data_IF_468749502725
#
_entry.id   IF_468749502725
#
_cell.length_a   1.000
_cell.length_b   1.000
_cell.length_c   1.000
_cell.angle_alpha   90.00
_cell.angle_beta   90.00
_cell.angle_gamma   90.00
#
_symmetry.space_group_name_H-M   'P 1'
#
loop_
_entity.id
_entity.type
_entity.pdbx_description
1 polymer ?
#
# COMPACT_ATOMS: atom_id res chain seq x y z
N UNK A 1 -0.81 -58.92 -9.78
CA UNK A 1 -2.13 -58.47 -10.18
C UNK A 1 -1.77 -56.81 -10.45
N UNK A 2 -1.74 -56.72 -11.79
CA UNK A 2 -2.03 -54.98 -12.23
C UNK A 2 -3.27 -55.02 -11.76
N UNK A 3 -3.78 -53.91 -10.58
CA UNK A 3 -4.39 -52.86 -10.05
C UNK A 3 -4.74 -51.98 -11.93
N UNK A 4 -6.24 -52.28 -12.61
CA UNK A 4 -5.89 -51.51 -13.65
C UNK A 4 -7.05 -50.56 -12.77
N UNK A 5 -6.13 -49.29 -13.60
CA UNK A 5 -6.74 -47.86 -12.35
C UNK A 5 -8.12 -48.15 -12.71
N UNK A 6 -9.46 -47.39 -12.25
CA UNK A 6 -10.47 -47.37 -12.79
C UNK A 6 -10.53 -46.44 -13.93
N UNK A 7 -11.11 -46.50 -14.79
CA UNK A 7 -11.48 -45.43 -15.69
C UNK A 7 -11.91 -44.17 -15.17
N UNK A 8 -12.94 -44.27 -14.36
CA UNK A 8 -13.65 -42.91 -13.89
C UNK A 8 -12.62 -41.89 -13.20
N UNK A 9 -11.48 -42.85 -12.71
CA UNK A 9 -10.06 -41.69 -11.93
C UNK A 9 -9.40 -41.11 -13.27
N UNK A 10 -9.82 -41.54 -14.22
CA UNK A 10 -8.79 -40.43 -15.29
C UNK A 10 -9.99 -39.35 -15.46
N UNK A 11 -11.20 -39.39 -15.66
CA UNK A 11 -11.99 -38.81 -15.83
C UNK A 11 -12.29 -37.77 -14.65
N UNK A 12 -12.07 -38.12 -13.60
CA UNK A 12 -12.13 -37.15 -12.31
C UNK A 12 -11.14 -36.15 -12.48
N UNK A 13 -9.94 -36.19 -12.69
CA UNK A 13 -8.66 -35.91 -12.41
C UNK A 13 -9.16 -34.81 -13.74
N UNK A 14 -9.27 -34.71 -14.86
CA UNK A 14 -9.91 -34.19 -15.93
C UNK A 14 -11.02 -33.08 -15.99
N UNK A 15 -11.76 -33.04 -14.75
CA UNK A 15 -12.85 -32.48 -14.54
C UNK A 15 -12.54 -31.63 -13.19
N UNK A 16 -11.44 -31.97 -12.94
CA UNK A 16 -10.88 -31.18 -11.21
C UNK A 16 -10.84 -29.57 -12.07
N UNK A 17 -11.12 -28.46 -11.04
CA UNK A 17 -10.96 -27.23 -11.46
C UNK A 17 -9.70 -26.79 -11.15
N UNK A 18 -8.80 -27.49 -10.14
CA UNK A 18 -6.98 -27.09 -9.98
C UNK A 18 -6.26 -28.45 -10.45
N UNK A 19 -5.05 -27.18 -11.61
CA UNK A 19 -4.45 -27.92 -11.97
C UNK A 19 -3.57 -29.16 -11.23
N UNK A 20 -3.78 -29.85 -11.64
CA UNK A 20 -2.93 -30.91 -11.45
C UNK A 20 -1.80 -31.55 -12.58
N UNK A 21 -0.16 -31.10 -11.95
CA UNK A 21 0.66 -31.55 -12.93
C UNK A 21 1.32 -32.85 -12.25
N UNK A 22 1.94 -33.82 -13.14
CA UNK A 22 3.46 -34.49 -12.68
C UNK A 22 4.73 -34.40 -13.17
N UNK A 23 5.72 -34.07 -12.39
CA UNK A 23 7.00 -33.70 -12.76
C UNK A 23 8.00 -34.61 -12.42
N UNK A 24 8.42 -35.07 -13.20
CA UNK A 24 9.59 -35.73 -13.23
C UNK A 24 10.91 -35.56 -11.99
N UNK A 25 11.72 -36.27 -11.74
CA UNK A 25 12.84 -36.35 -10.80
C UNK A 25 13.55 -35.12 -11.25
N UNK A 26 14.10 -34.83 -12.39
CA UNK A 26 14.97 -33.62 -12.81
C UNK A 26 14.05 -32.20 -13.14
N UNK A 27 13.11 -32.18 -13.26
CA UNK A 27 11.58 -31.37 -13.03
C UNK A 27 11.04 -30.64 -14.25
N UNK A 28 10.91 -32.05 -15.32
CA UNK A 28 10.45 -31.97 -16.20
C UNK A 28 8.79 -32.28 -16.08
N UNK A 29 7.81 -31.64 -16.91
CA UNK A 29 6.62 -31.95 -16.38
C UNK A 29 6.27 -33.28 -17.64
N UNK A 30 5.40 -34.23 -17.21
CA UNK A 30 4.73 -35.52 -17.58
C UNK A 30 3.57 -35.73 -17.96
N UNK A 31 2.94 -34.69 -17.17
CA UNK A 31 1.15 -34.59 -16.94
C UNK A 31 0.55 -33.27 -16.65
N UNK A 32 -0.47 -32.85 -17.28
CA UNK A 32 -1.07 -32.00 -16.75
C UNK A 32 -2.76 -32.19 -17.36
N UNK A 33 -3.49 -31.90 -16.26
CA UNK A 33 -5.02 -32.03 -16.58
C UNK A 33 -5.62 -30.72 -17.55
N UNK A 34 -7.04 -30.73 -18.08
CA UNK A 34 -7.14 -29.29 -18.85
C UNK A 34 -7.04 -28.02 -17.84
N UNK A 35 -7.12 -27.98 -16.39
CA UNK A 35 -7.38 -26.81 -15.84
C UNK A 35 -5.86 -26.35 -15.65
N UNK A 36 -4.71 -27.15 -15.75
CA UNK A 36 -3.24 -26.16 -15.92
C UNK A 36 -3.48 -25.29 -17.26
N UNK A 37 -4.19 -25.76 -18.41
CA UNK A 37 -4.35 -24.74 -19.46
C UNK A 37 -5.08 -23.24 -18.93
N UNK A 38 -6.21 -23.77 -18.27
CA UNK A 38 -7.10 -22.55 -17.84
C UNK A 38 -5.98 -22.00 -17.20
N UNK A 39 -5.60 -22.32 -16.07
CA UNK A 39 -4.99 -21.52 -15.04
C UNK A 39 -3.79 -20.44 -15.91
N UNK A 40 -2.96 -21.72 -16.59
CA UNK A 40 -1.09 -21.06 -16.86
C UNK A 40 -1.66 -20.25 -18.38
N UNK A 41 -2.65 -20.82 -19.12
CA UNK A 41 -2.69 -20.66 -20.31
C UNK A 41 -2.13 -21.40 -21.46
N UNK A 42 -1.11 -22.24 -20.93
CA UNK A 42 -0.89 -23.55 -22.21
C UNK A 42 -1.01 -24.30 -22.01
N UNK A 43 -1.71 -24.96 -23.05
CA UNK A 43 -2.59 -26.24 -23.45
C UNK A 43 -1.53 -27.54 -22.96
N UNK A 44 -1.58 -28.41 -22.97
CA UNK A 44 -0.86 -29.77 -22.43
C UNK A 44 0.46 -30.39 -23.24
N UNK A 45 0.04 -29.81 -24.62
CA UNK A 45 0.99 -30.24 -25.34
C UNK A 45 2.36 -29.35 -25.44
N UNK A 46 2.24 -27.90 -25.06
CA UNK A 46 2.87 -27.29 -25.03
C UNK A 46 3.94 -27.15 -23.22
N UNK A 47 3.39 -27.64 -22.61
CA UNK A 47 3.99 -27.71 -21.23
C UNK A 47 4.45 -28.79 -20.92
N UNK A 48 4.13 -29.89 -21.46
CA UNK A 48 4.54 -31.91 -21.38
C UNK A 48 5.77 -31.76 -22.41
N UNK A 49 6.94 -32.05 -21.12
CA UNK A 49 8.42 -32.29 -21.48
C UNK A 49 9.07 -30.96 -20.96
N UNK A 50 8.63 -29.65 -20.93
CA UNK A 50 9.34 -28.61 -20.35
C UNK A 50 9.54 -28.74 -19.20
N UNK A 51 10.77 -27.52 -18.93
CA UNK A 51 11.26 -27.63 -17.34
C UNK A 51 10.03 -26.68 -16.85
N UNK A 52 9.88 -27.27 -14.97
CA UNK A 52 8.44 -26.45 -14.50
C UNK A 52 9.38 -25.23 -14.11
N UNK A 53 10.49 -25.09 -13.92
CA UNK A 53 11.05 -23.43 -13.23
C UNK A 53 10.61 -22.46 -15.33
N UNK A 54 10.60 -22.91 -16.88
CA UNK A 54 10.60 -21.88 -17.48
C UNK A 54 9.00 -20.98 -16.68
N UNK A 55 7.86 -21.72 -16.27
CA UNK A 55 6.93 -20.87 -16.13
C UNK A 55 7.24 -20.21 -14.90
N UNK A 56 7.89 -20.41 -14.07
CA UNK A 56 8.12 -19.88 -12.80
C UNK A 56 8.49 -18.42 -12.91
N UNK A 57 7.98 -17.49 -12.03
CA UNK A 57 8.81 -15.87 -11.99
C UNK A 57 9.73 -15.89 -11.77
N UNK A 58 10.91 -15.17 -12.47
CA UNK A 58 12.17 -15.20 -12.22
C UNK A 58 12.66 -15.22 -10.61
N UNK A 59 12.09 -14.38 -10.29
CA UNK A 59 12.66 -13.48 -8.79
C UNK A 59 12.14 -15.07 -7.59
N UNK A 60 11.20 -15.49 -8.21
CA UNK A 60 10.63 -17.01 -7.50
C UNK A 60 11.47 -18.13 -7.14
N UNK A 61 12.42 -18.51 -8.39
CA UNK A 61 12.69 -19.17 -8.96
C UNK A 61 13.45 -20.26 -7.59
N UNK A 62 14.40 -19.53 -7.06
CA UNK A 62 15.41 -19.96 -5.62
C UNK A 62 14.50 -20.19 -4.66
N UNK A 63 13.60 -19.43 -4.06
CA UNK A 63 12.62 -20.10 -3.70
C UNK A 63 11.85 -21.68 -3.53
N UNK A 64 11.01 -21.52 -5.10
CA UNK A 64 10.79 -22.78 -5.25
C UNK A 64 11.53 -24.03 -5.29
N UNK A 65 13.43 -23.93 -5.50
CA UNK A 65 13.66 -25.03 -5.78
C UNK A 65 14.07 -25.23 -4.12
N UNK A 66 14.17 -24.62 -3.40
CA UNK A 66 14.50 -24.82 -1.80
C UNK A 66 13.07 -25.49 -1.35
N UNK A 67 11.63 -25.44 -1.71
CA UNK A 67 10.89 -25.81 -1.84
C UNK A 67 10.29 -26.94 -1.89
N UNK A 68 10.80 -27.38 -3.28
CA UNK A 68 11.03 -29.03 -4.20
C UNK A 68 12.28 -29.57 -3.40
N UNK A 69 13.32 -29.17 -2.96
CA UNK A 69 14.29 -29.87 -2.35
C UNK A 69 13.89 -30.18 -0.93
N UNK A 70 12.95 -29.57 -0.21
CA UNK A 70 12.83 -29.71 1.07
C UNK A 70 11.72 -31.00 1.58
N UNK A 71 10.91 -30.95 -0.31
CA UNK A 71 10.03 -31.78 -0.02
C UNK A 71 10.31 -33.51 -0.17
N UNK A 72 11.24 -33.52 -1.18
CA UNK A 72 12.52 -34.71 -1.42
C UNK A 72 12.78 -35.70 0.15
N UNK A 73 12.99 -34.25 1.12
CA UNK A 73 14.03 -34.81 1.99
C UNK A 73 12.61 -35.19 3.27
N UNK A 74 11.52 -34.86 3.53
CA UNK A 74 10.63 -34.38 4.51
C UNK A 74 9.40 -35.57 4.96
N UNK A 75 9.48 -35.61 3.35
CA UNK A 75 8.19 -36.54 3.14
C UNK A 75 6.80 -36.25 3.57
N UNK A 76 6.96 -34.53 3.94
CA UNK A 76 5.72 -34.20 3.93
C UNK A 76 5.51 -33.02 3.31
N UNK A 77 4.11 -33.28 2.97
CA UNK A 77 3.74 -31.91 1.70
C UNK A 77 3.56 -30.78 2.38
N UNK A 78 4.50 -29.93 1.88
CA UNK A 78 4.71 -28.50 1.80
C UNK A 78 3.60 -27.93 1.51
N UNK A 79 2.86 -27.16 1.84
CA UNK A 79 2.50 -25.62 1.23
C UNK A 79 3.16 -24.80 1.11
N UNK A 80 3.17 -24.67 -0.29
CA UNK A 80 3.94 -23.42 -0.50
C UNK A 80 3.98 -22.78 -1.68
N UNK A 81 3.71 -20.70 -1.68
CA UNK A 81 3.79 -19.91 -3.11
C UNK A 81 4.59 -19.72 -3.45
N UNK A 82 3.94 -19.93 -4.91
CA UNK A 82 4.83 -19.18 -5.80
C UNK A 82 4.18 -18.30 -6.72
N UNK A 83 4.92 -17.29 -7.53
CA UNK A 83 4.70 -16.74 -8.61
C UNK A 83 4.73 -17.59 -10.28
N UNK A 84 4.17 -17.79 -10.71
CA UNK A 84 4.49 -18.10 -12.14
C UNK A 84 3.50 -17.41 -13.16
N UNK A 85 4.17 -17.39 -14.63
CA UNK A 85 4.10 -16.52 -15.36
C UNK A 85 3.35 -17.38 -16.82
N UNK A 86 2.15 -16.74 -17.35
CA UNK A 86 0.96 -17.00 -18.13
C UNK A 86 1.64 -17.01 -19.01
N UNK A 87 0.93 -17.54 -20.18
CA UNK A 87 0.89 -17.84 -21.61
C UNK A 87 1.10 -15.91 -22.45
N UNK A 88 -0.17 -15.74 -21.49
CA UNK A 88 -0.11 -14.00 -22.08
C UNK A 88 0.56 -13.26 -21.56
N UNK A 89 1.82 -13.62 -20.23
CA UNK A 89 2.92 -12.58 -19.73
C UNK A 89 1.91 -12.35 -18.27
N UNK A 90 1.01 -12.54 -17.66
CA UNK A 90 -0.11 -12.13 -16.72
C UNK A 90 0.76 -13.22 -15.66
N UNK A 91 1.01 -12.52 -14.77
CA UNK A 91 1.66 -12.76 -13.03
C UNK A 91 0.11 -14.17 -12.20
N UNK A 92 0.49 -14.88 -12.35
CA UNK A 92 -0.30 -15.63 -11.23
C UNK A 92 0.20 -16.84 -10.08
N UNK A 93 -0.47 -15.82 -8.60
CA UNK A 93 -0.24 -16.41 -7.86
C UNK A 93 -0.68 -17.78 -7.74
N UNK A 94 0.32 -18.51 -7.21
CA UNK A 94 -0.19 -19.87 -6.72
C UNK A 94 0.12 -20.29 -5.46
N UNK A 95 -0.94 -21.27 -5.02
CA UNK A 95 -0.66 -22.64 -3.64
C UNK A 95 -0.26 -23.72 -3.90
N UNK A 96 0.61 -24.39 -3.98
CA UNK A 96 1.32 -25.82 -4.38
C UNK A 96 0.63 -26.68 -3.16
N UNK A 97 0.63 -27.77 -3.44
CA UNK A 97 0.45 -28.73 -2.37
C UNK A 97 0.93 -29.92 -3.54
N UNK A 98 2.18 -30.22 -2.74
CA UNK A 98 3.31 -31.40 -4.00
C UNK A 98 3.59 -32.63 -2.84
N UNK A 99 3.29 -34.05 -3.78
CA UNK A 99 3.69 -35.49 -3.02
C UNK A 99 5.29 -35.62 -3.64
N UNK A 100 5.63 -36.19 -2.94
CA UNK A 100 7.00 -37.17 -3.97
C UNK A 100 6.64 -38.45 -3.87
N UNK A 101 6.79 -39.13 -4.97
CA UNK A 101 6.69 -40.72 -5.15
C UNK A 101 8.23 -40.97 -5.39
N UNK A 102 8.41 -41.96 -4.16
CA UNK A 102 9.88 -42.71 -4.04
C UNK A 102 9.56 -43.90 -5.10
N UNK A 103 8.81 -44.60 -5.27
CA UNK A 103 8.47 -45.33 -5.80
C UNK A 103 8.59 -45.01 -7.56
N UNK A 104 7.95 -44.27 -7.79
CA UNK A 104 7.82 -43.87 -9.46
C UNK A 104 8.50 -42.78 -9.54
N UNK A 105 9.64 -42.25 -8.85
CA UNK A 105 10.41 -40.77 -8.74
C UNK A 105 10.10 -39.35 -9.60
N UNK A 106 8.73 -39.50 -8.87
CA UNK A 106 8.15 -37.79 -9.67
C UNK A 106 7.25 -37.49 -8.34
N UNK A 107 7.06 -36.35 -9.02
CA UNK A 107 6.40 -35.13 -7.88
C UNK A 107 4.79 -35.28 -8.66
N UNK A 108 4.15 -35.43 -7.66
CA UNK A 108 2.38 -35.19 -7.91
C UNK A 108 2.05 -34.12 -7.36
N UNK A 109 1.85 -32.79 -7.91
CA UNK A 109 1.47 -31.46 -7.59
C UNK A 109 0.40 -30.85 -8.32
N UNK A 110 -0.46 -30.09 -6.84
CA UNK A 110 -1.78 -30.11 -6.98
C UNK A 110 -1.76 -28.29 -6.93
N UNK A 111 -2.08 -27.13 -8.15
CA UNK A 111 -1.81 -26.21 -8.11
C UNK A 111 -3.32 -25.23 -8.03
N UNK A 112 -3.26 -24.41 -6.59
CA UNK A 112 -4.50 -23.63 -6.48
C UNK A 112 -4.33 -21.98 -7.09
N UNK A 113 -5.00 -21.44 -7.84
CA UNK A 113 -5.10 -20.32 -8.11
C UNK A 113 -5.62 -19.26 -6.81
N UNK A 114 -4.48 -18.57 -6.25
CA UNK A 114 -4.74 -17.34 -5.37
C UNK A 114 -4.74 -16.28 -5.71
N UNK A 115 -5.11 -15.90 -6.74
CA UNK A 115 -4.73 -14.55 -7.68
C UNK A 115 -5.49 -13.77 -7.00
N UNK A 116 -6.81 -13.87 -7.28
CA UNK A 116 -7.92 -13.29 -7.00
C UNK A 116 -8.14 -12.81 -4.96
N UNK A 117 -7.65 -14.01 -4.63
CA UNK A 117 -7.65 -13.75 -2.86
C UNK A 117 -6.37 -12.81 -2.74
N UNK A 118 -5.35 -13.09 -3.00
CA UNK A 118 -3.99 -12.18 -3.32
C UNK A 118 -4.35 -10.84 -3.50
N UNK A 119 -5.35 -10.61 -4.67
CA UNK A 119 -5.65 -9.19 -5.39
C UNK A 119 -6.50 -7.97 -4.00
N UNK A 120 -7.78 -9.28 -3.05
CA UNK A 120 -8.76 -8.90 -2.38
C UNK A 120 -7.84 -8.52 -1.19
N UNK A 121 -6.47 -9.48 -0.85
CA UNK A 121 -6.06 -8.97 0.32
C UNK A 121 -4.99 -7.47 0.53
N UNK A 122 -4.63 -7.68 -0.75
CA UNK A 122 -4.18 -6.50 -1.41
C UNK A 122 -4.91 -5.04 -1.37
N UNK A 123 -6.10 -5.07 -1.73
CA UNK A 123 -6.96 -4.48 -1.67
C UNK A 123 -7.50 -3.81 -0.38
N UNK A 124 -7.90 -4.59 0.32
CA UNK A 124 -8.42 -4.62 1.81
C UNK A 124 -6.88 -3.89 2.65
N UNK A 125 -5.94 -3.84 2.34
CA UNK A 125 -4.06 -3.71 3.17
C UNK A 125 -4.76 -1.88 2.54
N UNK A 126 -4.77 -2.02 1.19
CA UNK A 126 -4.42 -0.57 0.79
C UNK A 126 -6.03 0.48 1.21
N UNK A 127 -6.96 -0.33 1.30
CA UNK A 127 -8.57 0.23 1.68
C UNK A 127 -7.94 0.63 3.35
N UNK A 128 -7.72 0.17 3.88
CA UNK A 128 -7.48 -0.21 5.54
C UNK A 128 -6.34 1.16 5.75
N UNK A 129 -5.52 1.66 4.80
CA UNK A 129 -4.11 2.50 5.03
C UNK A 129 -5.14 3.61 4.30
N UNK A 130 -6.15 4.02 3.03
CA UNK A 130 -6.02 5.26 2.55
C UNK A 130 -7.64 5.40 2.89
N UNK A 131 -7.90 6.68 2.53
CA UNK A 131 -9.28 7.54 2.50
C UNK A 131 -9.80 7.12 1.81
N UNK A 132 -11.19 6.34 1.39
CA UNK A 132 -11.83 6.32 0.24
C UNK A 132 -12.29 7.05 -0.44
N UNK A 133 -12.53 8.73 -0.34
CA UNK A 133 -12.84 9.46 -0.87
C UNK A 133 -11.80 10.18 -2.22
N UNK A 134 -10.78 10.77 -0.92
CA UNK A 134 -9.67 11.55 -1.46
C UNK A 134 -8.21 10.73 -2.06
N UNK A 135 -8.68 8.96 -1.64
CA UNK A 135 -7.27 8.41 -2.07
C UNK A 135 -6.33 9.03 -1.36
N UNK A 136 -5.73 9.54 -0.08
CA UNK A 136 -4.35 9.61 0.68
C UNK A 136 -4.82 8.82 1.69
N UNK A 137 -3.28 8.85 2.25
CA UNK A 137 -3.07 8.07 3.47
C UNK A 137 -3.92 8.75 4.45
N UNK A 138 -5.01 7.41 5.31
CA UNK A 138 -5.67 7.80 6.34
C UNK A 138 -4.60 7.69 7.88
N UNK A 139 -5.39 8.32 8.78
CA UNK A 139 -4.94 8.66 10.52
C UNK A 139 -3.94 7.48 10.69
N UNK A 140 -4.10 5.96 10.52
CA UNK A 140 -3.31 4.87 10.71
C UNK A 140 -2.08 4.97 10.11
N UNK A 141 -2.39 5.05 8.53
CA UNK A 141 -0.96 4.92 8.24
C UNK A 141 -0.43 6.36 7.96
N UNK A 142 -0.71 7.68 8.18
CA UNK A 142 0.01 8.38 8.32
C UNK A 142 1.10 8.44 9.65
N UNK A 143 0.06 8.44 10.77
CA UNK A 143 0.53 7.79 11.79
C UNK A 143 2.14 7.28 11.42
N UNK A 144 1.94 6.25 11.49
CA UNK A 144 3.28 4.97 11.05
C UNK A 144 4.48 5.54 10.33
N UNK A 145 4.07 6.10 8.97
CA UNK A 145 4.84 6.97 8.28
C UNK A 145 5.51 8.15 9.13
N UNK A 146 4.87 8.44 10.10
CA UNK A 146 5.56 10.08 11.08
C UNK A 146 6.30 8.99 11.77
N UNK A 147 6.10 7.66 12.82
CA UNK A 147 7.05 7.27 13.69
C UNK A 147 8.03 6.76 12.41
N UNK A 148 8.19 6.29 11.84
CA UNK A 148 9.48 6.01 10.76
C UNK A 148 9.69 7.01 10.40
N UNK A 149 9.59 8.43 9.97
CA UNK A 149 10.31 9.23 9.88
C UNK A 149 11.18 10.10 10.97
N UNK A 150 10.45 10.24 12.12
CA UNK A 150 10.75 10.55 13.22
C UNK A 150 12.66 9.19 13.60
N UNK A 151 11.85 8.63 13.35
CA UNK A 151 13.03 7.00 13.86
C UNK A 151 14.39 7.54 13.14
N UNK A 152 14.43 7.65 11.39
CA UNK A 152 15.06 8.11 10.73
C UNK A 152 15.98 9.97 10.69
N UNK A 153 15.05 10.96 11.54
CA UNK A 153 15.36 11.83 11.69
C UNK A 153 15.95 12.28 12.37
N UNK A 154 16.02 11.14 13.89
CA UNK A 154 16.91 11.19 15.18
C UNK A 154 18.50 10.86 14.94
N UNK A 155 18.53 9.94 13.78
CA UNK A 155 19.53 9.39 12.99
C UNK A 155 20.48 10.31 12.44
N UNK A 156 19.77 10.68 11.87
CA UNK A 156 20.58 12.12 10.98
C UNK A 156 20.79 13.65 10.88
N UNK A 157 20.02 13.67 12.17
CA UNK A 157 19.53 15.37 12.29
C UNK A 157 19.26 16.14 11.37
N UNK A 158 17.81 15.88 10.78
CA UNK A 158 17.13 16.44 10.22
C UNK A 158 16.27 17.06 10.44
N UNK A 159 15.34 18.14 9.93
CA UNK A 159 14.18 18.72 10.26
C UNK A 159 12.97 17.90 9.99
N UNK A 160 11.92 17.53 10.66
CA UNK A 160 10.33 17.23 10.07
C UNK A 160 9.65 18.53 10.62
N UNK A 161 8.65 18.94 9.76
CA UNK A 161 7.49 19.82 9.85
C UNK A 161 6.30 18.77 10.01
N UNK A 162 5.58 18.98 10.78
CA UNK A 162 4.09 18.30 10.63
C UNK A 162 3.42 19.90 10.08
N UNK A 163 2.42 19.85 9.53
CA UNK A 163 1.47 20.73 9.63
C UNK A 163 0.04 19.70 9.39
N UNK A 164 -1.01 20.22 10.05
CA UNK A 164 -2.24 20.19 10.57
C UNK A 164 -3.10 21.06 9.29
N UNK A 165 -4.08 20.91 8.74
CA UNK A 165 -4.43 21.62 7.74
C UNK A 165 -6.15 21.72 7.77
N UNK A 166 -6.90 22.31 8.08
CA UNK A 166 -8.65 22.57 8.24
C UNK A 166 -9.22 23.24 7.46
N UNK A 167 -9.91 23.09 6.35
CA UNK A 167 -10.75 23.72 5.62
C UNK A 167 -11.70 24.74 5.95
N UNK A 168 -11.33 26.32 6.14
CA UNK A 168 -12.48 27.21 6.53
C UNK A 168 -13.83 27.14 5.35
N UNK A 169 -14.65 27.10 6.15
CA UNK A 169 -15.94 27.48 4.96
C UNK A 169 -16.78 26.42 4.67
N UNK A 170 -15.42 24.96 4.94
CA UNK A 170 -16.32 23.53 4.45
C UNK A 170 -17.67 22.98 4.86
N UNK A 171 -18.17 23.33 5.39
CA UNK A 171 -19.75 23.11 6.02
C UNK A 171 -20.49 23.99 5.53
N UNK A 172 -20.59 25.26 4.83
CA UNK A 172 -21.05 26.20 4.41
C UNK A 172 -21.08 25.65 3.07
N UNK A 173 -19.84 25.26 2.25
CA UNK A 173 -20.13 24.35 0.88
C UNK A 173 -21.35 23.58 0.81
N UNK A 174 -20.84 22.76 2.22
CA UNK A 174 -22.08 21.91 1.94
C UNK A 174 -22.99 22.13 2.29
N UNK A 175 -23.14 23.00 3.06
CA UNK A 175 -25.00 23.63 3.50
C UNK A 175 -25.40 24.32 2.91
N UNK A 176 -24.75 25.05 1.65
CA UNK A 176 -25.31 25.84 0.85
C UNK A 176 -25.46 24.97 -0.66
N UNK A 177 -24.82 24.50 -1.26
CA UNK A 177 -24.24 23.64 -2.14
C UNK A 177 -24.44 21.59 -2.24
N UNK A 178 -24.74 21.05 -1.53
CA UNK A 178 -24.53 20.07 -1.03
C UNK A 178 -23.23 19.24 -1.13
N UNK A 179 -23.27 18.23 -0.21
CA UNK A 179 -22.51 17.22 -0.01
C UNK A 179 -21.73 16.62 -1.29
N UNK A 180 -22.02 16.74 -2.56
CA UNK A 180 -21.66 16.27 -3.41
C UNK A 180 -20.19 17.37 -4.39
N UNK A 181 -20.76 18.82 -3.70
CA UNK A 181 -19.80 19.66 -3.77
C UNK A 181 -18.61 19.87 -2.84
N UNK A 182 -19.14 19.35 -1.51
CA UNK A 182 -18.05 19.11 -0.61
C UNK A 182 -16.98 18.00 -0.89
N UNK A 183 -17.28 17.39 -1.54
CA UNK A 183 -16.54 15.71 -1.68
C UNK A 183 -15.89 16.36 -3.15
N UNK A 184 -16.24 17.24 -4.06
CA UNK A 184 -15.15 17.93 -4.88
C UNK A 184 -14.35 18.55 -4.31
N UNK A 185 -14.59 19.31 -3.57
CA UNK A 185 -13.79 20.27 -2.90
C UNK A 185 -12.53 19.28 -1.99
N UNK A 186 -13.36 18.44 -1.38
CA UNK A 186 -12.21 17.68 -0.74
C UNK A 186 -11.24 16.95 -2.02
N UNK A 187 -11.80 16.30 -2.53
CA UNK A 187 -10.89 15.93 -3.90
C UNK A 187 -9.52 16.61 -4.58
N UNK A 188 -9.88 17.95 -4.64
CA UNK A 188 -9.46 18.85 -5.28
C UNK A 188 -8.54 19.56 -4.50
N UNK A 189 -8.45 20.04 -2.99
CA UNK A 189 -7.72 19.80 -1.86
C UNK A 189 -6.66 18.77 -2.01
N UNK A 190 -7.07 17.39 -1.76
CA UNK A 190 -6.06 16.50 -1.85
C UNK A 190 -4.93 16.55 -3.42
N UNK A 191 -5.50 16.89 -4.26
CA UNK A 191 -5.15 16.67 -5.61
C UNK A 191 -3.83 17.75 -5.35
N UNK A 192 -4.67 18.89 -5.06
CA UNK A 192 -3.51 20.55 -4.68
C UNK A 192 -2.53 20.13 -4.02
N UNK A 193 -2.23 19.40 -2.85
CA UNK A 193 -1.35 19.15 -1.57
C UNK A 193 -0.58 17.90 -2.46
N UNK A 194 -1.05 17.13 -3.10
CA UNK A 194 -0.11 15.88 -3.41
C UNK A 194 0.68 16.53 -4.47
N UNK A 195 0.37 17.62 -5.43
CA UNK A 195 0.90 17.68 -6.77
C UNK A 195 2.17 19.24 -6.10
N UNK A 196 1.90 19.38 -5.20
CA UNK A 196 3.10 20.49 -4.45
C UNK A 196 3.88 19.91 -3.73
N UNK A 197 4.15 18.33 -3.21
CA UNK A 197 5.13 18.16 -2.59
C UNK A 197 5.52 17.00 -2.95
N UNK A 198 7.34 16.73 -2.91
CA UNK A 198 7.80 15.83 -2.97
C UNK A 198 7.95 14.58 -2.77
N UNK A 199 8.17 13.58 -3.20
CA UNK A 199 8.25 12.30 -3.35
C UNK A 199 8.43 11.96 -2.11
N UNK A 200 9.44 12.71 -1.67
CA UNK A 200 9.67 12.14 0.15
C UNK A 200 9.13 12.81 1.38
N UNK A 201 7.94 13.71 1.11
CA UNK A 201 6.78 14.29 2.15
C UNK A 201 5.28 13.52 1.82
N UNK A 202 4.96 13.43 2.86
CA UNK A 202 3.68 12.70 2.78
C UNK A 202 2.52 13.42 2.92
N UNK A 203 1.50 12.81 2.73
CA UNK A 203 0.07 14.21 2.90
C UNK A 203 -1.22 13.16 3.01
N UNK A 204 -2.29 13.02 4.23
CA UNK A 204 -2.81 12.34 4.69
C UNK A 204 -4.36 13.07 4.93
N UNK A 205 -5.19 12.51 4.90
CA UNK A 205 -6.64 13.04 5.93
C UNK A 205 -6.96 12.38 7.02
N UNK A 206 -7.39 12.78 7.77
CA UNK A 206 -8.02 12.40 9.03
C UNK A 206 -9.24 12.43 9.11
N UNK A 207 -10.12 12.47 8.28
CA UNK A 207 -11.81 12.84 8.54
C UNK A 207 -12.15 14.42 8.68
N UNK A 208 -13.26 14.24 7.92
CA UNK A 208 -14.26 15.35 7.76
C UNK A 208 -13.28 16.20 6.31
N UNK A 209 -12.96 17.75 7.06
CA UNK A 209 -12.14 18.55 6.06
C UNK A 209 -10.42 19.06 6.92
N UNK A 210 -10.27 18.02 7.51
CA UNK A 210 -8.64 17.63 8.14
C UNK A 210 -7.63 16.67 7.16
N UNK A 211 -6.53 17.81 6.83
CA UNK A 211 -5.44 17.15 6.38
C UNK A 211 -4.01 17.08 6.63
N UNK A 212 -3.47 16.32 7.32
CA UNK A 212 -1.88 16.56 7.62
C UNK A 212 -0.90 16.45 6.65
N UNK A 213 0.09 17.16 6.91
CA UNK A 213 1.09 17.31 5.88
C UNK A 213 2.64 16.69 6.56
N UNK A 214 3.34 15.95 6.00
CA UNK A 214 4.76 15.73 6.93
C UNK A 214 5.42 16.03 5.86
N UNK A 215 6.71 16.97 6.08
CA UNK A 215 7.40 17.15 5.29
C UNK A 215 8.83 16.79 5.52
N UNK A 216 9.73 16.10 5.19
CA UNK A 216 10.55 15.17 5.45
C UNK A 216 11.91 15.78 4.94
N UNK A 217 13.09 15.66 5.79
CA UNK A 217 14.79 16.31 5.57
C UNK A 217 14.66 17.96 4.98
N UNK A 218 14.03 18.58 6.08
CA UNK A 218 14.22 20.12 5.65
C UNK A 218 15.20 20.49 6.43
N UNK A 219 16.06 21.43 5.72
CA UNK A 219 16.99 22.31 6.12
C UNK A 219 17.35 22.88 7.15
N UNK A 220 16.45 24.32 6.99
CA UNK A 220 15.99 25.30 7.74
C UNK A 220 14.43 25.84 8.01
N UNK A 221 14.24 26.73 9.08
CA UNK A 221 12.49 26.75 9.24
C UNK A 221 11.84 27.79 8.12
N UNK A 222 12.74 28.50 7.18
CA UNK A 222 12.42 29.32 5.96
C UNK A 222 11.95 28.45 5.29
N UNK A 223 12.60 27.24 4.83
CA UNK A 223 11.94 26.18 3.53
C UNK A 223 10.34 26.11 4.32
N UNK A 224 10.18 25.77 5.37
CA UNK A 224 9.26 25.24 5.99
C UNK A 224 8.17 26.01 5.51
N UNK A 225 8.43 27.53 5.78
CA UNK A 225 7.50 28.47 5.92
C UNK A 225 7.36 28.79 3.99
N UNK A 226 7.78 28.84 3.17
CA UNK A 226 7.83 28.80 2.05
C UNK A 226 7.50 27.81 1.31
N UNK A 227 7.14 26.43 2.14
CA UNK A 227 6.47 25.47 1.80
C UNK A 227 4.74 25.47 1.79
N UNK A 228 4.98 26.28 3.35
CA UNK A 228 3.25 25.87 4.11
C UNK A 228 2.43 27.31 3.13
N UNK A 229 3.45 28.56 2.88
CA UNK A 229 2.45 29.81 1.68
C UNK A 229 2.38 28.90 0.64
N UNK A 230 3.09 28.21 -0.07
CA UNK A 230 2.72 27.76 -1.30
C UNK A 230 1.90 26.92 -1.43
N UNK A 231 1.58 25.85 -0.23
CA UNK A 231 0.31 25.12 -0.12
C UNK A 231 -1.06 25.79 -0.17
N UNK A 232 -0.97 26.88 1.29
CA UNK A 232 -1.80 27.72 1.04
C UNK A 232 -2.76 28.62 -0.14
N UNK A 233 -1.83 29.06 -0.38
CA UNK A 233 -1.96 29.86 -2.26
C UNK A 233 -2.38 28.46 -2.98
N UNK A 234 -1.85 27.49 -3.34
CA UNK A 234 -2.68 26.25 -3.98
C UNK A 234 -3.88 25.80 -3.28
N UNK A 235 -3.81 26.17 -2.07
CA UNK A 235 -5.36 25.52 -1.69
C UNK A 235 -6.79 26.44 -1.61
N UNK A 236 -6.55 28.05 -1.73
CA UNK A 236 -7.54 29.07 -2.07
C UNK A 236 -7.40 29.54 -3.50
N UNK A 237 -6.87 28.55 -4.38
CA UNK A 237 -6.91 28.62 -6.05
C UNK A 237 -9.05 28.15 -6.09
N UNK A 238 -9.34 29.02 -7.02
CA UNK A 238 -10.76 29.31 -7.08
C UNK A 238 -11.19 27.50 -7.64
N UNK A 239 -12.46 27.32 -6.94
CA UNK A 239 -13.25 25.86 -7.54
C UNK A 239 -14.40 26.44 -8.08
N UNK A 240 -14.77 26.18 -9.26
CA UNK A 240 -15.92 25.76 -9.85
C UNK A 240 -16.37 24.84 -10.02
N UNK A 241 -18.15 24.88 -9.44
CA UNK A 241 -18.75 23.91 -9.37
C UNK A 241 -20.45 24.63 -9.41
N UNK A 242 -20.79 23.99 -10.56
CA UNK A 242 -21.90 24.40 -11.55
C UNK A 242 -22.34 25.88 -11.93
N UNK A 243 -21.42 26.41 -12.38
CA UNK A 243 -20.98 28.02 -13.02
C UNK A 243 -20.79 28.92 -11.39
N UNK A 244 -20.62 28.17 -10.29
CA UNK A 244 -20.58 29.03 -9.37
C UNK A 244 -19.12 29.46 -8.51
N UNK A 245 -18.58 29.81 -8.16
CA UNK A 245 -16.61 30.07 -7.61
C UNK A 245 -17.15 29.47 -6.51
N UNK A 246 -16.67 28.33 -5.23
CA UNK A 246 -17.08 27.95 -4.24
C UNK A 246 -15.76 29.09 -3.26
N UNK A 247 -15.96 29.70 -2.26
CA UNK A 247 -15.29 30.26 -1.43
C UNK A 247 -14.85 29.48 -0.25
N UNK A 248 -13.33 29.34 0.17
CA UNK A 248 -12.87 28.47 1.15
C UNK A 248 -11.18 29.30 1.64
N UNK A 249 -11.03 28.59 2.91
CA UNK A 249 -9.58 28.43 3.14
C UNK A 249 -8.84 27.93 3.80
N UNK A 250 -7.46 27.48 3.72
CA UNK A 250 -7.16 26.49 4.64
C UNK A 250 -6.51 27.51 6.06
N UNK A 251 -6.73 26.98 7.14
CA UNK A 251 -6.49 27.03 8.67
C UNK A 251 -4.93 26.02 8.79
N UNK A 252 -3.80 26.85 9.10
CA UNK A 252 -2.53 25.75 9.23
C UNK A 252 -1.89 25.87 10.38
N UNK A 253 -1.55 24.65 11.50
CA UNK A 253 -0.92 24.68 12.20
C UNK A 253 0.28 24.05 11.97
N UNK A 254 1.76 24.53 12.46
CA UNK A 254 2.69 23.76 12.34
C UNK A 254 3.43 23.51 12.92
N UNK A 255 4.18 21.88 13.46
CA UNK A 255 5.35 22.06 14.72
C UNK A 255 6.25 21.29 13.55
N UNK A 256 7.39 21.52 13.92
CA UNK A 256 8.84 20.82 13.90
C UNK A 256 9.38 20.39 14.57
N UNK A 257 10.04 19.59 14.35
CA UNK A 257 10.87 18.49 15.24
C UNK A 257 12.78 18.61 14.79
N UNK A 258 13.27 18.41 15.63
CA UNK A 258 13.06 18.56 17.10
C UNK A 258 12.92 19.68 17.92
N UNK A 259 12.81 20.86 17.52
CA UNK A 259 12.11 21.61 18.11
C UNK A 259 11.22 21.39 19.02
N UNK A 260 10.23 20.93 19.23
CA UNK A 260 9.40 19.57 19.75
C UNK A 260 9.28 18.66 19.76
N UNK A 261 9.70 18.08 20.41
CA UNK A 261 9.88 16.36 20.77
C UNK A 261 9.13 15.91 20.91
N UNK A 262 8.46 14.73 20.72
CA UNK A 262 7.58 13.73 20.96
C UNK A 262 7.40 12.62 20.08
N UNK A 263 6.38 11.76 20.26
CA UNK A 263 5.38 10.71 19.61
C UNK A 263 4.83 11.29 18.12
N UNK A 264 4.33 10.53 17.47
CA UNK A 264 3.55 11.03 16.16
C UNK A 264 2.31 11.81 16.24
N UNK A 265 1.58 11.11 17.53
CA UNK A 265 0.56 11.61 17.85
C UNK A 265 0.64 13.04 19.07
N UNK A 266 1.77 12.76 19.69
CA UNK A 266 2.24 14.12 20.06
C UNK A 266 2.08 15.49 19.28
N UNK A 267 3.30 15.22 18.33
CA UNK A 267 3.21 16.57 17.39
C UNK A 267 2.12 16.85 16.57
N UNK A 268 0.83 15.77 16.44
CA UNK A 268 -0.10 16.44 15.19
C UNK A 268 -0.65 16.61 16.70
N UNK A 269 -0.94 16.14 17.40
CA UNK A 269 -1.92 17.43 18.38
C UNK A 269 -1.27 18.97 18.72
N UNK A 270 0.18 19.10 18.71
CA UNK A 270 0.49 20.61 18.93
C UNK A 270 0.43 20.95 17.32
N UNK A 271 0.55 20.32 16.35
CA UNK A 271 0.10 20.80 14.76
C UNK A 271 -1.58 21.58 14.65
N UNK A 272 -2.35 20.61 15.42
CA UNK A 272 -3.62 20.54 15.34
C UNK A 272 -4.26 21.83 16.85
N UNK A 273 -3.40 22.42 17.55
CA UNK A 273 -3.56 23.24 18.51
C UNK A 273 -3.04 24.76 17.99
N UNK A 274 -1.92 24.68 16.85
CA UNK A 274 -1.40 25.40 16.46
C UNK A 274 -2.56 26.03 15.20
N UNK A 275 -3.36 25.49 14.52
CA UNK A 275 -4.49 25.18 13.76
C UNK A 275 -5.37 25.80 14.33
N UNK A 276 -5.57 25.52 15.21
CA UNK A 276 -7.04 26.05 16.27
C UNK A 276 -6.54 27.29 16.55
N UNK A 277 -5.66 27.85 16.71
CA UNK A 277 -4.65 29.49 16.92
C UNK A 277 -4.81 30.33 15.80
N UNK A 278 -4.61 29.53 14.58
CA UNK A 278 -5.08 30.01 12.85
C UNK A 278 -6.49 30.39 12.96
N UNK A 279 -7.11 29.55 13.17
CA UNK A 279 -8.71 29.61 13.15
C UNK A 279 -9.28 30.73 13.73
N UNK A 280 -8.82 30.79 15.24
CA UNK A 280 -8.94 32.01 15.99
C UNK A 280 -9.00 33.26 15.68
N UNK A 281 -8.01 33.54 15.22
CA UNK A 281 -7.21 34.59 14.02
C UNK A 281 -7.52 35.11 13.36
N UNK A 282 -8.92 34.54 12.71
CA UNK A 282 -9.06 34.54 11.23
C UNK A 282 -9.53 33.84 10.51
N UNK A 283 -8.42 32.64 10.36
CA UNK A 283 -8.47 31.84 9.40
C UNK A 283 -7.61 32.07 8.49
N UNK A 284 -7.67 31.55 7.32
CA UNK A 284 -6.04 31.96 6.27
C UNK A 284 -5.28 31.98 6.27
N UNK A 285 -4.36 31.16 7.19
CA UNK A 285 -3.31 31.67 7.95
C UNK A 285 -2.80 30.10 8.20
N UNK A 286 -0.88 30.45 8.58
CA UNK A 286 -0.42 29.38 9.18
C UNK A 286 -0.02 29.99 10.43
N UNK A 287 0.17 28.92 11.17
CA UNK A 287 0.96 29.50 12.83
C UNK A 287 1.73 28.49 13.25
N UNK A 288 2.84 28.82 13.88
CA UNK A 288 3.87 27.62 14.36
C UNK A 288 3.35 27.73 15.86
N UNK A 289 3.35 25.95 16.17
CA UNK A 289 3.24 25.79 17.26
C UNK A 289 4.35 26.32 18.59
N UNK A 290 4.26 27.06 19.66
CA UNK A 290 4.71 27.73 20.26
C UNK A 290 4.21 27.08 21.69
N UNK A 291 5.45 25.80 22.17
CA UNK A 291 5.66 25.77 23.35
C UNK A 291 5.48 26.65 24.95
N UNK A 292 4.35 27.28 25.53
CA UNK A 292 4.89 27.80 26.79
C UNK A 292 5.37 27.81 27.57
N UNK A 293 6.15 26.25 27.42
CA UNK A 293 7.31 25.60 28.28
C UNK A 293 8.52 25.71 27.32
N UNK A 294 9.64 26.82 28.13
CA UNK A 294 10.89 26.75 28.11
C UNK A 294 11.35 25.45 28.41
N UNK A 295 11.48 24.90 27.77
CA UNK A 295 12.67 23.64 27.78
C UNK A 295 14.00 23.79 28.39
N UNK A 296 14.45 23.34 29.59
CA UNK A 296 15.69 23.38 30.59
C UNK A 296 16.75 23.35 29.76
N UNK A 297 17.61 24.07 29.34
CA UNK A 297 18.91 24.27 28.44
C UNK A 297 19.52 22.59 29.13
N UNK A 298 19.22 21.59 28.09
CA UNK A 298 20.17 20.84 28.17
C UNK A 298 21.41 20.68 26.93
N UNK A 299 22.57 21.03 27.66
CA UNK A 299 23.90 21.68 27.48
C UNK A 299 24.27 20.19 26.62
N UNK A 300 24.72 20.19 25.75
CA UNK A 300 25.41 19.30 24.41
C UNK A 300 26.67 18.81 25.72
N UNK A 301 26.96 17.32 26.11
CA UNK A 301 28.10 16.80 26.34
C UNK A 301 29.04 16.62 25.26
#
# INVERSE_FOLDING_TARGET
MKKETPEYLSDIIELLLDAVCVVDAKGCLLFTNPAFETIFGYPPEEAIGRYMLDFVYPEDRTKTINAVNQIVINNHPPRFENRWVRKDGRIVHVLWSVYWSEEKQVRVAIAYDITEQKNLEQKLIYMAGHDPLTDLPNRSFLISELEESLSVANTISTIIAVLFIDIDGFKQVNDFHGHAAGDKLLKTVAMRLRHQLRKEDSVGRLGGDEFVVILNSISNKQDVVEVVDLLREEICKPLEYNNELLSYSPSIGVVLFPEHYGDAEYLIQCADKAMYDAKKAGGNQAVFYHSGIKLPNVKPE
#
